data_IF_720981374114
#
_entry.id   IF_720981374114
#
_cell.length_a   1.000
_cell.length_b   1.000
_cell.length_c   1.000
_cell.angle_alpha   90.00
_cell.angle_beta   90.00
_cell.angle_gamma   90.00
#
_symmetry.space_group_name_H-M   'P 1'
#
loop_
_entity.id
_entity.type
_entity.pdbx_description
1 polymer ?
#
# COMPACT_ATOMS: atom_id res chain seq x y z
N UNK A 1 -20.94 12.98 -24.97
CA UNK A 1 -20.02 13.59 -25.42
C UNK A 1 -19.47 13.06 -26.89
N UNK A 2 -19.64 13.68 -28.15
CA UNK A 2 -19.32 12.34 -29.33
C UNK A 2 -17.73 12.85 -29.21
N UNK A 3 -16.85 11.64 -29.27
CA UNK A 3 -15.61 11.34 -29.62
C UNK A 3 -15.32 11.87 -30.48
N UNK A 4 -14.03 12.89 -30.77
CA UNK A 4 -13.57 13.07 -32.63
C UNK A 4 -12.75 12.22 -32.71
N UNK A 5 -12.30 11.84 -34.34
CA UNK A 5 -11.31 11.03 -33.98
C UNK A 5 -10.33 9.89 -33.89
N UNK A 6 -9.29 9.74 -33.25
CA UNK A 6 -8.36 8.88 -32.44
C UNK A 6 -9.68 7.99 -31.45
N UNK A 7 -10.29 9.05 -30.61
CA UNK A 7 -11.14 8.48 -28.99
C UNK A 7 -12.81 7.80 -30.24
N UNK A 8 -12.91 7.59 -31.49
CA UNK A 8 -14.01 6.67 -31.63
C UNK A 8 -13.66 5.84 -32.46
N UNK A 9 -12.10 5.54 -32.71
CA UNK A 9 -11.68 4.82 -33.16
C UNK A 9 -11.02 3.35 -31.65
N UNK A 10 -11.02 4.11 -31.06
CA UNK A 10 -10.53 2.99 -29.56
C UNK A 10 -11.96 2.86 -29.15
N UNK A 11 -13.54 3.14 -29.59
CA UNK A 11 -14.59 3.30 -28.29
C UNK A 11 -14.72 1.95 -29.30
N UNK A 12 -14.56 2.10 -30.31
CA UNK A 12 -15.31 1.02 -31.39
C UNK A 12 -14.53 0.07 -31.89
N UNK A 13 -13.28 0.08 -31.35
CA UNK A 13 -12.44 -1.20 -30.72
C UNK A 13 -12.42 -1.81 -29.97
N UNK A 14 -13.17 -1.23 -28.30
CA UNK A 14 -13.59 -1.89 -27.16
C UNK A 14 -15.12 -2.15 -27.63
N UNK A 15 -15.83 -1.84 -28.08
CA UNK A 15 -16.68 -2.13 -28.55
C UNK A 15 -17.18 -4.00 -29.28
N UNK A 16 -15.68 -3.81 -30.38
CA UNK A 16 -16.07 -5.03 -30.87
C UNK A 16 -15.30 -6.05 -29.85
N UNK A 17 -14.63 -5.83 -29.11
CA UNK A 17 -13.66 -6.67 -28.29
C UNK A 17 -15.29 -7.48 -27.32
N UNK A 18 -15.80 -6.38 -27.06
CA UNK A 18 -17.27 -6.98 -26.03
C UNK A 18 -18.30 -7.71 -26.70
N UNK A 19 -18.68 -7.44 -27.87
CA UNK A 19 -19.12 -8.69 -29.25
C UNK A 19 -18.50 -9.92 -29.35
N UNK A 20 -16.89 -10.04 -29.53
CA UNK A 20 -16.41 -11.24 -29.93
C UNK A 20 -16.19 -12.01 -28.46
N UNK A 21 -15.61 -11.88 -27.46
CA UNK A 21 -16.49 -12.22 -26.17
C UNK A 21 -16.86 -11.77 -24.69
N UNK A 22 -18.13 -12.62 -25.15
CA UNK A 22 -18.94 -11.90 -24.10
C UNK A 22 -18.82 -12.33 -22.33
N UNK A 23 -17.84 -13.27 -22.16
CA UNK A 23 -17.89 -13.11 -21.12
C UNK A 23 -16.51 -12.35 -20.71
N UNK A 24 -15.86 -12.04 -21.07
CA UNK A 24 -14.75 -10.57 -20.59
C UNK A 24 -15.50 -9.15 -21.64
N UNK A 25 -15.81 -8.26 -20.22
CA UNK A 25 -16.45 -6.81 -20.17
C UNK A 25 -15.13 -5.88 -20.85
N UNK A 26 -14.92 -5.70 -21.70
CA UNK A 26 -13.82 -4.04 -21.70
C UNK A 26 -14.43 -3.18 -20.99
N UNK A 27 -13.98 -2.07 -20.41
CA UNK A 27 -14.80 -0.72 -20.32
C UNK A 27 -13.53 0.66 -20.44
N UNK A 28 -13.51 1.28 -20.98
CA UNK A 28 -12.96 2.42 -21.08
C UNK A 28 -13.01 3.52 -20.11
N UNK A 29 -12.40 3.53 -19.69
CA UNK A 29 -12.17 5.11 -19.04
C UNK A 29 -11.68 6.24 -19.12
N UNK A 30 -12.51 7.37 -19.87
CA UNK A 30 -12.30 8.31 -20.39
C UNK A 30 -11.76 9.56 -19.45
N UNK A 31 -10.72 10.30 -19.54
CA UNK A 31 -10.61 11.69 -19.51
C UNK A 31 -12.12 13.03 -18.95
N UNK A 32 -12.71 13.03 -18.04
CA UNK A 32 -13.72 13.85 -17.54
C UNK A 32 -13.06 15.46 -17.08
N UNK A 33 -13.16 16.57 -17.18
CA UNK A 33 -12.82 17.08 -16.61
C UNK A 33 -10.89 17.70 -16.42
N UNK A 34 -10.40 17.61 -17.70
CA UNK A 34 -9.15 17.00 -17.30
C UNK A 34 -8.18 16.65 -16.64
N UNK A 35 -9.27 15.17 -15.92
CA UNK A 35 -8.79 14.50 -15.04
C UNK A 35 -8.88 13.18 -15.61
N UNK A 36 -7.87 12.20 -15.32
CA UNK A 36 -8.26 10.19 -15.42
C UNK A 36 -7.46 9.57 -14.64
N UNK A 37 -8.52 8.69 -14.00
CA UNK A 37 -7.75 7.96 -13.33
C UNK A 37 -7.06 6.65 -13.72
N UNK A 38 -6.21 6.31 -13.11
CA UNK A 38 -5.24 5.26 -13.77
C UNK A 38 -4.45 4.59 -12.13
N UNK A 39 -5.18 3.62 -11.46
CA UNK A 39 -5.22 2.34 -10.79
C UNK A 39 -5.03 3.64 -9.36
N UNK A 40 -4.14 3.84 -8.53
CA UNK A 40 -3.88 4.58 -7.38
C UNK A 40 -3.49 6.43 -7.51
N UNK A 41 -3.67 6.53 -9.49
CA UNK A 41 -3.23 7.82 -9.14
C UNK A 41 -4.58 8.74 -10.30
N UNK A 42 -4.56 9.63 -9.69
CA UNK A 42 -5.23 10.58 -10.49
C UNK A 42 -4.39 11.57 -11.17
N UNK A 43 -4.81 11.47 -12.40
CA UNK A 43 -3.84 12.39 -13.58
C UNK A 43 -4.56 13.71 -13.81
N UNK A 44 -4.55 14.62 -13.65
CA UNK A 44 -5.05 15.87 -14.40
C UNK A 44 -3.92 16.60 -15.63
N UNK A 45 -4.25 17.04 -15.84
CA UNK A 45 -3.71 18.22 -16.68
C UNK A 45 -3.96 19.70 -16.27
N UNK A 46 -2.62 19.90 -15.80
CA UNK A 46 -1.94 21.43 -15.85
C UNK A 46 -2.42 22.41 -17.16
N UNK A 47 -3.19 23.07 -16.75
CA UNK A 47 -3.87 24.09 -18.11
C UNK A 47 -3.23 25.22 -17.42
N UNK A 48 -2.26 25.55 -16.72
CA UNK A 48 -2.13 27.48 -16.47
C UNK A 48 -0.20 27.23 -16.86
N UNK A 49 0.20 26.15 -16.83
CA UNK A 49 1.68 26.29 -16.52
C UNK A 49 2.17 24.79 -17.59
N UNK A 50 2.62 25.10 -18.86
CA UNK A 50 3.66 24.58 -19.54
C UNK A 50 2.53 22.65 -20.05
N UNK A 51 1.51 22.54 -20.26
CA UNK A 51 0.53 21.14 -20.48
C UNK A 51 1.49 20.52 -19.41
N UNK A 52 2.05 21.06 -17.93
CA UNK A 52 2.44 19.65 -17.54
C UNK A 52 1.45 18.53 -16.75
N UNK A 53 1.42 17.22 -16.45
CA UNK A 53 0.82 16.66 -15.79
C UNK A 53 1.00 16.50 -14.43
N UNK A 54 0.03 16.77 -13.34
CA UNK A 54 -0.24 16.56 -12.18
C UNK A 54 -0.95 15.40 -11.36
N UNK A 55 0.04 14.68 -10.38
CA UNK A 55 -0.45 13.17 -10.10
C UNK A 55 -0.94 13.60 -8.37
N UNK A 56 -1.80 12.93 -8.35
CA UNK A 56 -2.31 12.98 -6.24
C UNK A 56 -2.56 11.37 -6.57
N UNK A 57 -2.84 11.19 -5.13
CA UNK A 57 -3.47 9.95 -4.84
C UNK A 57 -4.95 10.00 -5.34
N UNK A 58 -5.52 8.58 -6.08
CA UNK A 58 -6.79 8.33 -6.43
C UNK A 58 -7.28 7.23 -5.40
N UNK A 59 -8.80 7.32 -4.98
CA UNK A 59 -9.54 6.53 -4.34
C UNK A 59 -10.70 6.29 -5.43
N UNK A 60 -11.01 4.75 -5.82
CA UNK A 60 -12.43 4.83 -6.38
C UNK A 60 -13.44 4.80 -5.27
N UNK A 61 -14.63 5.23 -6.09
CA UNK A 61 -15.92 5.61 -4.55
C UNK A 61 -16.06 4.37 -4.12
N UNK A 62 -15.72 2.85 -4.39
CA UNK A 62 -15.81 1.70 -3.70
C UNK A 62 -14.89 1.72 -2.28
N UNK A 63 -13.79 2.44 -1.83
CA UNK A 63 -12.66 2.86 -1.42
C UNK A 63 -13.22 3.33 -0.01
N UNK A 64 -13.61 2.13 1.11
CA UNK A 64 -13.87 2.35 2.55
C UNK A 64 -13.13 2.74 3.42
N UNK A 65 -11.61 3.20 2.84
CA UNK A 65 -10.70 3.43 3.70
C UNK A 65 -10.33 2.63 5.29
N UNK A 66 -10.82 1.30 5.37
CA UNK A 66 -10.37 0.55 6.38
C UNK A 66 -9.36 -0.29 5.85
N UNK A 67 -8.30 0.08 7.13
CA UNK A 67 -6.70 -0.46 7.26
C UNK A 67 -6.82 -2.13 7.85
N UNK A 68 -5.64 -1.96 8.24
CA UNK A 68 -5.33 -3.13 9.59
C UNK A 68 -6.02 -2.19 10.78
N UNK A 69 -6.60 -2.70 11.31
CA UNK A 69 -7.33 -1.70 12.72
C UNK A 69 -6.37 -2.24 13.59
N UNK A 70 -5.98 -1.17 14.64
CA UNK A 70 -4.75 -0.70 15.40
C UNK A 70 -4.80 -1.82 16.52
N UNK A 71 -6.09 -2.29 16.89
CA UNK A 71 -6.18 -3.38 18.23
C UNK A 71 -6.17 -4.79 17.43
N UNK A 72 -6.05 -5.21 15.95
CA UNK A 72 -6.34 -6.28 15.59
C UNK A 72 -4.95 -7.06 16.24
N UNK A 73 -4.73 -8.49 16.32
CA UNK A 73 -3.82 -9.34 16.98
C UNK A 73 -2.83 -9.26 15.69
N UNK A 74 -1.97 -7.98 15.61
CA UNK A 74 -1.21 -8.54 14.89
C UNK A 74 0.15 -7.61 15.71
N UNK A 75 1.39 -8.28 15.36
CA UNK A 75 3.11 -7.45 15.46
C UNK A 75 2.95 -5.61 15.09
N UNK A 76 3.61 -5.24 15.86
CA UNK A 76 3.45 -3.31 16.11
C UNK A 76 4.50 -3.56 14.63
N UNK A 77 5.14 -4.42 14.31
CA UNK A 77 5.69 -4.33 12.79
C UNK A 77 4.99 -4.00 11.40
N UNK A 78 4.02 -4.71 11.34
CA UNK A 78 3.03 -4.86 10.78
C UNK A 78 2.09 -3.51 11.04
N UNK A 79 1.77 -3.18 11.49
CA UNK A 79 1.10 -1.90 12.24
C UNK A 79 1.85 -0.81 11.72
N UNK A 80 2.96 -0.78 11.87
CA UNK A 80 3.81 0.42 11.27
C UNK A 80 4.13 0.31 9.91
N UNK A 81 4.41 -1.05 9.39
CA UNK A 81 3.98 -0.97 8.01
C UNK A 81 2.96 -0.67 7.36
N UNK A 82 2.01 -0.95 7.68
CA UNK A 82 0.77 0.13 7.09
C UNK A 82 0.94 1.32 6.56
N UNK A 83 1.67 1.83 8.01
CA UNK A 83 1.60 3.78 7.98
C UNK A 83 2.83 3.58 6.74
N UNK A 84 3.82 3.15 6.75
CA UNK A 84 4.92 3.43 5.85
C UNK A 84 4.26 3.06 4.69
N UNK A 85 3.63 2.49 4.33
CA UNK A 85 3.22 2.09 3.00
C UNK A 85 2.36 2.94 2.62
N UNK A 86 1.52 3.49 3.33
CA UNK A 86 0.54 4.60 3.10
C UNK A 86 1.48 6.39 2.66
N UNK A 87 1.99 6.58 3.34
CA UNK A 87 3.15 7.08 3.86
C UNK A 87 3.92 7.12 2.41
N UNK A 88 4.87 6.25 1.94
CA UNK A 88 5.28 5.88 1.19
C UNK A 88 4.93 5.95 -0.67
N UNK A 89 3.46 5.92 -0.54
CA UNK A 89 2.51 5.94 -1.63
C UNK A 89 1.95 7.03 -1.66
N UNK A 90 2.10 8.11 -0.72
CA UNK A 90 1.96 9.41 -0.63
C UNK A 90 2.64 10.49 -1.69
N UNK A 91 3.65 9.71 -1.02
CA UNK A 91 4.97 10.74 -1.53
C UNK A 91 5.78 10.32 -3.11
N UNK A 92 5.49 8.86 -3.11
CA UNK A 92 5.38 8.44 -4.40
C UNK A 92 4.72 9.24 -5.74
N UNK A 93 3.44 9.41 -5.62
CA UNK A 93 1.89 9.76 -6.22
C UNK A 93 2.40 11.08 -6.68
N UNK A 94 1.88 11.68 -5.38
CA UNK A 94 2.14 13.39 -5.87
C UNK A 94 3.07 13.96 -6.00
N UNK A 95 2.71 14.67 -7.05
CA UNK A 95 3.20 15.32 -7.36
C UNK A 95 4.08 17.12 -7.21
N UNK A 96 3.25 17.32 -6.55
CA UNK A 96 3.37 18.84 -5.82
C UNK A 96 3.45 18.32 -4.13
N UNK A 97 4.02 19.43 -3.51
CA UNK A 97 4.36 18.84 -1.89
C UNK A 97 2.94 19.34 -1.27
N UNK A 98 2.22 20.77 -1.60
CA UNK A 98 0.86 20.43 -1.62
C UNK A 98 -0.25 19.18 -1.89
N UNK A 99 -0.46 18.50 -2.63
CA UNK A 99 -1.20 17.20 -3.01
C UNK A 99 -0.73 16.26 -1.54
N UNK A 100 0.28 16.32 -1.99
CA UNK A 100 1.50 15.14 -0.47
C UNK A 100 0.84 15.55 0.82
N UNK A 101 0.88 16.98 1.19
CA UNK A 101 0.53 17.36 2.34
C UNK A 101 -0.74 17.29 2.41
N UNK A 102 -1.61 17.81 1.66
CA UNK A 102 -3.56 16.85 2.38
C UNK A 102 -3.19 15.51 1.65
N UNK A 103 -2.74 14.64 1.34
CA UNK A 103 -2.88 13.34 1.02
C UNK A 103 -2.11 12.62 2.61
N UNK A 104 -0.88 13.34 3.19
CA UNK A 104 -0.71 13.39 4.74
C UNK A 104 -2.07 13.23 5.80
N UNK A 105 -2.50 14.73 5.65
CA UNK A 105 -3.52 14.48 6.53
C UNK A 105 -4.36 13.63 6.70
N UNK A 106 -4.76 13.07 5.59
CA UNK A 106 -5.86 12.21 4.98
C UNK A 106 -5.39 10.79 5.36
N UNK A 107 -4.09 10.38 5.09
CA UNK A 107 -3.55 9.23 6.14
C UNK A 107 -3.65 9.38 7.22
N UNK A 108 -3.55 10.77 8.26
CA UNK A 108 -3.70 10.42 9.41
C UNK A 108 -5.02 10.39 10.03
N UNK A 109 -6.12 10.86 9.51
CA UNK A 109 -7.53 11.03 9.45
C UNK A 109 -7.84 9.70 9.56
N UNK A 110 -7.51 8.78 8.60
CA UNK A 110 -7.72 7.34 8.42
C UNK A 110 -7.18 6.58 9.40
N UNK A 111 -5.83 6.65 9.45
CA UNK A 111 -5.48 5.87 10.76
C UNK A 111 -5.93 6.00 11.84
N UNK A 112 -6.55 7.25 12.24
CA UNK A 112 -7.05 7.57 13.33
C UNK A 112 -8.22 6.73 13.62
N UNK A 113 -9.18 6.81 12.52
CA UNK A 113 -10.23 6.11 12.11
C UNK A 113 -9.85 4.31 12.51
N UNK A 114 -9.21 4.25 12.07
CA UNK A 114 -8.31 2.74 12.07
C UNK A 114 -8.09 2.59 12.93
N UNK A 115 -8.15 3.19 14.57
CA UNK A 115 -8.01 2.80 16.23
C UNK A 115 -6.20 3.30 16.10
N UNK A 116 -5.52 3.67 15.15
CA UNK A 116 -4.16 4.10 15.57
C UNK A 116 -3.88 5.51 16.21
N UNK A 117 -2.74 5.02 17.91
CA UNK A 117 -2.67 6.39 18.14
C UNK A 117 -1.68 7.44 17.55
N UNK A 118 -2.05 8.66 17.49
CA UNK A 118 -1.70 9.68 16.86
C UNK A 118 0.07 9.91 17.13
N UNK A 119 0.30 9.90 17.76
CA UNK A 119 1.87 9.76 18.58
C UNK A 119 2.69 8.96 17.61
N UNK A 120 2.22 7.77 17.35
CA UNK A 120 2.14 6.44 16.59
C UNK A 120 2.63 7.16 15.65
N UNK A 121 1.81 7.50 14.57
CA UNK A 121 2.27 7.95 13.36
C UNK A 121 2.80 9.35 13.03
N UNK A 122 2.46 10.43 14.08
CA UNK A 122 3.09 11.71 13.67
C UNK A 122 5.14 11.02 13.86
N UNK A 123 5.05 10.03 14.74
CA UNK A 123 6.48 9.39 14.92
C UNK A 123 7.19 8.75 14.03
N UNK A 124 6.00 7.62 13.36
CA UNK A 124 6.55 7.07 11.97
C UNK A 124 6.82 7.77 10.88
N UNK A 125 5.94 8.75 10.90
CA UNK A 125 6.13 9.91 9.51
C UNK A 125 7.57 10.55 9.75
N UNK A 126 7.82 10.98 10.65
CA UNK A 126 9.23 11.43 11.03
C UNK A 126 10.53 10.43 11.00
N UNK A 127 10.28 9.47 11.33
CA UNK A 127 11.18 8.08 11.31
C UNK A 127 11.36 7.81 9.87
N UNK A 128 10.55 7.75 9.30
CA UNK A 128 10.07 7.93 7.46
C UNK A 128 10.89 8.56 6.92
N UNK A 129 10.94 9.88 7.17
CA UNK A 129 11.59 11.04 6.24
C UNK A 129 12.51 11.40 6.89
N UNK A 130 13.44 11.07 8.21
CA UNK A 130 14.94 11.10 8.86
C UNK A 130 15.40 9.20 8.77
N UNK A 131 15.25 8.75 7.91
CA UNK A 131 15.88 6.81 7.91
C UNK A 131 17.30 7.26 8.86
N UNK A 132 17.38 6.85 10.04
CA UNK A 132 18.60 7.09 10.49
C UNK A 132 19.16 5.39 9.98
N UNK A 133 20.50 6.34 9.76
CA UNK A 133 21.35 5.20 9.31
C UNK A 133 21.95 4.48 10.68
N UNK A 134 20.84 3.56 11.19
CA UNK A 134 21.22 2.27 12.00
C UNK A 134 21.70 1.11 11.12
N UNK A 135 22.77 1.37 10.92
CA UNK A 135 24.28 0.34 10.28
C UNK A 135 23.87 -0.78 11.18
N UNK A 136 22.63 -1.48 11.30
CA UNK A 136 22.71 -2.72 11.73
C UNK A 136 23.75 -4.20 10.84
N UNK A 137 25.14 -4.08 11.09
CA UNK A 137 25.84 -5.18 10.94
C UNK A 137 25.09 -6.42 10.81
N UNK A 138 24.61 -6.99 9.71
CA UNK A 138 24.44 -7.80 9.51
C UNK A 138 25.15 -9.28 10.09
N UNK A 139 24.47 -9.45 11.35
CA UNK A 139 24.77 -10.57 12.10
C UNK A 139 24.72 -12.20 11.50
N UNK A 140 25.43 -13.14 11.44
CA UNK A 140 25.50 -14.56 10.86
C UNK A 140 24.21 -15.06 10.67
N UNK A 141 23.59 -15.90 9.51
CA UNK A 141 22.39 -16.34 9.77
C UNK A 141 21.93 -17.17 10.90
N UNK A 142 21.09 -17.03 11.59
CA UNK A 142 20.87 -17.30 13.03
C UNK A 142 19.67 -18.14 12.44
N UNK A 143 19.34 -19.40 13.02
CA UNK A 143 18.08 -20.47 12.71
C UNK A 143 17.03 -19.63 12.97
N UNK A 144 16.19 -19.46 11.73
CA UNK A 144 14.75 -18.53 11.98
C UNK A 144 13.55 -19.62 12.43
N UNK A 145 13.08 -19.43 13.40
CA UNK A 145 11.53 -19.85 13.84
C UNK A 145 10.92 -18.75 13.60
N UNK A 146 10.04 -19.34 12.45
CA UNK A 146 8.61 -19.07 12.62
C UNK A 146 7.76 -19.38 13.40
N UNK A 147 6.22 -18.39 13.98
CA UNK A 147 5.42 -18.89 14.98
C UNK A 147 4.33 -17.91 14.42
N UNK A 148 3.08 -18.29 14.27
CA UNK A 148 1.99 -17.25 14.20
C UNK A 148 2.08 -16.03 15.51
N UNK A 149 1.98 -14.70 15.16
CA UNK A 149 1.58 -13.66 16.23
C UNK A 149 0.29 -13.83 16.78
N UNK A 150 0.76 -14.24 18.71
CA UNK A 150 0.15 -14.48 19.82
C UNK A 150 0.47 -13.45 20.98
N UNK A 151 -0.61 -12.57 21.04
CA UNK A 151 -0.56 -11.54 21.46
C UNK A 151 0.29 -12.24 22.97
N UNK A 152 1.39 -11.45 23.60
CA UNK A 152 1.73 -11.57 25.18
C UNK A 152 2.88 -12.83 25.11
N UNK A 153 2.66 -13.70 23.91
CA UNK A 153 3.59 -15.19 23.95
C UNK A 153 4.52 -15.04 22.95
N UNK A 154 4.35 -14.58 21.46
CA UNK A 154 4.97 -14.64 20.86
C UNK A 154 5.80 -13.49 21.04
N UNK A 155 5.77 -12.20 22.15
CA UNK A 155 7.08 -11.13 22.26
C UNK A 155 7.92 -12.15 23.32
N UNK A 156 7.01 -12.81 24.34
CA UNK A 156 7.73 -13.32 25.43
C UNK A 156 8.90 -14.11 24.56
N UNK A 157 8.29 -15.15 23.56
CA UNK A 157 9.12 -16.03 23.04
C UNK A 157 10.06 -15.37 22.01
N UNK A 158 9.96 -14.18 21.32
CA UNK A 158 11.20 -13.68 20.64
C UNK A 158 12.38 -13.00 21.52
N UNK A 159 11.86 -12.40 22.79
CA UNK A 159 12.96 -12.09 23.41
C UNK A 159 14.38 -13.35 24.10
N UNK A 160 13.09 -14.85 24.57
CA UNK A 160 13.60 -15.83 25.05
C UNK A 160 14.70 -16.61 24.03
N UNK A 161 13.86 -16.50 22.66
CA UNK A 161 14.70 -16.81 21.09
C UNK A 161 15.77 -16.12 20.93
N UNK A 162 16.48 -15.18 21.56
CA UNK A 162 18.14 -14.24 21.31
C UNK A 162 18.72 -14.77 22.97
N UNK A 163 18.02 -16.29 23.67
CA UNK A 163 18.92 -16.46 24.68
C UNK A 163 19.34 -17.85 24.05
N UNK A 164 18.47 -18.87 23.33
CA UNK A 164 18.58 -20.05 23.22
C UNK A 164 19.45 -20.06 21.95
N UNK A 165 21.04 -20.98 22.20
CA UNK A 165 21.50 -21.26 21.08
C UNK A 165 20.62 -21.84 20.20
N UNK A 166 21.32 -22.23 19.02
CA UNK A 166 20.61 -22.85 17.80
C UNK A 166 20.08 -24.25 17.81
N UNK A 167 19.74 -25.48 19.10
CA UNK A 167 19.56 -26.47 18.75
C UNK A 167 18.58 -26.45 19.52
N UNK A 168 17.95 -25.60 20.12
CA UNK A 168 16.66 -26.29 21.47
C UNK A 168 15.28 -26.70 20.53
N UNK A 169 14.87 -26.71 19.15
CA UNK A 169 13.94 -26.69 18.85
C UNK A 169 14.26 -27.26 17.29
N UNK A 170 13.81 -28.72 17.41
CA UNK A 170 13.78 -29.57 15.63
C UNK A 170 12.81 -28.21 15.07
N UNK A 171 12.38 -27.77 13.91
CA UNK A 171 11.42 -27.67 12.84
C UNK A 171 11.74 -28.30 12.07
N UNK A 172 10.20 -29.63 12.50
CA UNK A 172 10.39 -30.46 10.94
C UNK A 172 9.33 -29.81 10.61
N UNK A 173 9.98 -30.30 9.27
CA UNK A 173 9.44 -29.36 7.67
C UNK A 173 8.34 -30.50 7.57
N UNK A 174 6.89 -29.97 8.02
CA UNK A 174 5.73 -30.58 7.51
C UNK A 174 6.20 -30.21 5.75
N UNK A 175 6.40 -31.25 4.41
CA UNK A 175 6.07 -31.36 3.35
C UNK A 175 5.22 -31.48 3.08
N UNK A 176 3.92 -30.44 2.66
CA UNK A 176 2.82 -30.91 2.15
C UNK A 176 2.77 -31.40 0.51
N UNK A 177 3.23 -32.74 0.28
CA UNK A 177 3.02 -33.48 -0.26
C UNK A 177 1.85 -33.54 -1.24
N UNK A 178 0.83 -32.51 -1.96
CA UNK A 178 -0.39 -32.92 -2.94
C UNK A 178 -0.16 -34.03 -3.80
N UNK A 179 -0.25 -35.22 -3.35
CA UNK A 179 -0.20 -35.97 -4.64
C UNK A 179 -1.43 -36.10 -4.90
N UNK A 180 -1.17 -35.01 -6.47
CA UNK A 180 -2.76 -35.59 -7.42
C UNK A 180 -2.90 -37.00 -7.80
#
# INVERSE_FOLDING_TARGET
>A
MTLSGIGSQITEYANANNVNEPKIKFTLELEENNKLPFLDVMISKNTEINSNFQTNVYRKKTNTNRYLNFNSNHHLSIKKGVIKSLYDRAKLVSSNVNFFNQEKDHIKNILKENAYPINLVDKAFLQIENPSHNNQQRQNPVANMTIPYIPGISEKIKKLGGVFPNNVFPVKSYSTTNKL
#
